data_IF_748500792369
#
_entry.id   IF_748500792369
#
_cell.length_a   1.000
_cell.length_b   1.000
_cell.length_c   1.000
_cell.angle_alpha   90.00
_cell.angle_beta   90.00
_cell.angle_gamma   90.00
#
_symmetry.space_group_name_H-M   'P 1'
#
loop_
_entity.id
_entity.type
_entity.pdbx_description
1 polymer ?
#
# COMPACT_ATOMS: atom_id res chain seq x y z
N UNK A 1 1.28 11.92 14.88
CA UNK A 1 1.66 13.09 14.47
C UNK A 1 2.79 13.81 14.30
N UNK A 2 3.21 13.91 16.02
CA UNK A 2 4.48 15.16 15.82
C UNK A 2 5.29 14.60 15.92
N UNK A 3 5.79 13.26 15.98
CA UNK A 3 7.21 12.62 15.73
C UNK A 3 7.69 12.89 14.08
N UNK A 4 7.06 12.38 13.23
CA UNK A 4 6.67 12.40 11.61
C UNK A 4 6.64 13.93 11.33
N UNK A 5 5.99 14.65 11.47
CA UNK A 5 6.20 16.45 11.43
C UNK A 5 7.93 16.79 11.88
N UNK A 6 7.98 16.46 12.46
CA UNK A 6 9.63 16.42 13.29
C UNK A 6 10.60 15.83 12.32
N UNK A 7 10.64 14.83 12.02
CA UNK A 7 11.52 14.05 10.94
C UNK A 7 11.92 14.70 9.32
N UNK A 8 10.33 15.36 8.85
CA UNK A 8 10.40 15.82 7.57
C UNK A 8 10.77 17.19 7.78
N UNK A 9 10.27 17.57 8.63
CA UNK A 9 11.11 19.26 9.14
C UNK A 9 12.96 19.38 9.39
N UNK A 10 13.39 18.01 10.02
CA UNK A 10 14.76 17.81 9.51
C UNK A 10 15.37 17.15 8.43
N UNK A 11 14.56 17.34 8.15
CA UNK A 11 15.26 17.27 5.84
C UNK A 11 15.69 15.33 6.39
N UNK A 12 15.29 14.57 7.12
CA UNK A 12 15.71 13.17 7.13
C UNK A 12 14.84 12.33 6.32
N UNK A 13 15.57 11.55 5.35
CA UNK A 13 14.94 10.77 3.97
C UNK A 13 13.95 9.93 4.78
N UNK A 14 12.81 9.54 4.83
CA UNK A 14 11.70 9.07 4.94
C UNK A 14 11.32 7.50 4.22
N UNK A 15 12.19 7.36 3.32
CA UNK A 15 11.99 6.43 2.29
C UNK A 15 13.12 5.48 2.37
N UNK A 16 14.23 5.97 4.10
CA UNK A 16 14.85 4.46 4.53
C UNK A 16 14.29 3.22 5.20
N UNK A 17 14.89 2.25 4.07
CA UNK A 17 14.17 0.64 4.76
C UNK A 17 14.18 0.49 6.07
N UNK A 18 13.56 0.23 6.84
CA UNK A 18 13.98 -0.68 8.25
C UNK A 18 14.24 -2.00 8.01
N UNK A 19 14.26 -2.83 9.27
CA UNK A 19 14.29 -4.53 8.94
C UNK A 19 12.92 -4.54 8.21
N UNK A 20 13.47 -5.73 7.37
CA UNK A 20 11.88 -6.45 6.36
C UNK A 20 11.79 -5.61 4.90
N UNK A 21 12.83 -4.30 5.38
CA UNK A 21 12.42 -3.27 3.94
C UNK A 21 11.62 -2.84 3.79
N UNK A 22 10.70 -2.12 4.55
CA UNK A 22 9.47 -1.81 5.30
C UNK A 22 10.36 -0.08 5.45
N UNK A 23 9.35 0.71 4.63
CA UNK A 23 9.40 2.44 4.68
C UNK A 23 8.56 2.88 5.89
N UNK A 24 8.59 3.91 6.33
CA UNK A 24 7.75 4.43 7.33
C UNK A 24 6.10 4.42 6.64
N UNK A 25 6.26 4.77 5.58
CA UNK A 25 4.34 4.38 4.18
C UNK A 25 4.17 3.01 4.43
N UNK A 26 5.07 1.79 4.46
CA UNK A 26 4.65 1.30 4.84
C UNK A 26 3.85 1.08 6.58
N UNK A 27 4.35 1.09 7.37
CA UNK A 27 4.15 1.31 8.22
C UNK A 27 2.54 1.67 9.03
N UNK A 28 2.86 3.10 8.21
CA UNK A 28 1.78 3.70 8.24
C UNK A 28 0.28 3.03 7.46
N UNK A 29 0.51 2.60 6.77
CA UNK A 29 -0.73 2.03 5.46
C UNK A 29 -0.86 0.49 6.36
N UNK A 30 -0.38 -0.30 6.84
CA UNK A 30 -0.74 -1.66 7.46
C UNK A 30 -1.61 -0.70 8.73
N UNK A 31 -0.92 0.30 9.89
CA UNK A 31 -1.87 0.44 10.92
C UNK A 31 -3.66 1.96 10.35
N UNK A 32 -3.22 1.93 8.96
CA UNK A 32 -4.38 2.96 8.30
C UNK A 32 -4.06 4.12 8.84
N UNK A 33 -2.97 4.63 9.16
CA UNK A 33 -2.30 6.07 9.88
C UNK A 33 -2.61 6.71 8.23
N UNK A 34 -4.04 7.47 7.89
CA UNK A 34 -4.06 7.81 6.30
C UNK A 34 -3.62 9.56 6.73
N UNK A 35 -3.94 10.33 7.69
CA UNK A 35 -3.03 11.58 7.47
C UNK A 35 -1.69 11.39 8.19
N UNK A 36 -0.87 9.99 8.76
CA UNK A 36 0.47 10.06 8.39
C UNK A 36 0.83 9.55 6.97
N UNK A 37 0.03 8.66 6.38
CA UNK A 37 0.19 8.32 4.72
C UNK A 37 0.49 9.72 3.83
N UNK A 38 -0.68 10.48 4.11
CA UNK A 38 -0.95 12.12 3.26
C UNK A 38 0.16 12.86 3.77
N UNK A 39 0.57 12.96 4.72
CA UNK A 39 2.07 14.25 5.36
C UNK A 39 2.87 13.30 4.69
N UNK A 40 3.14 12.20 4.31
CA UNK A 40 4.46 11.59 4.08
C UNK A 40 4.66 11.62 2.21
N UNK A 41 3.50 11.74 1.78
CA UNK A 41 3.67 11.26 0.64
C UNK A 41 3.24 13.13 -0.15
N UNK A 42 2.81 14.25 0.67
CA UNK A 42 2.60 15.52 0.25
C UNK A 42 3.79 15.85 0.67
N UNK A 43 4.13 15.85 2.03
CA UNK A 43 5.18 17.14 2.57
C UNK A 43 6.39 15.95 2.64
N UNK A 44 6.56 15.14 3.15
CA UNK A 44 7.69 14.20 2.81
C UNK A 44 7.71 13.07 1.84
N UNK A 45 8.12 14.11 0.41
CA UNK A 45 8.57 13.23 -0.42
C UNK A 45 8.83 11.64 -0.82
N UNK A 46 7.74 10.64 0.31
CA UNK A 46 7.81 9.63 0.14
C UNK A 46 7.66 9.20 -1.22
N UNK A 47 8.28 7.95 -1.39
CA UNK A 47 7.85 7.44 -2.75
C UNK A 47 6.34 6.61 -2.50
N UNK A 48 5.40 6.26 -3.37
CA UNK A 48 4.55 5.72 -3.19
C UNK A 48 3.91 4.26 -3.77
N UNK A 49 4.77 3.88 -4.43
CA UNK A 49 5.41 2.27 -4.15
C UNK A 49 6.41 1.51 -3.93
N UNK A 50 7.46 1.93 -2.58
CA UNK A 50 8.34 0.68 -2.46
C UNK A 50 8.11 -0.21 -2.02
N UNK A 51 8.68 -1.32 -1.80
CA UNK A 51 8.63 -2.31 -1.98
C UNK A 51 9.31 -3.17 -0.97
N UNK A 52 8.71 -3.65 0.47
CA UNK A 52 9.54 -4.57 1.34
C UNK A 52 10.32 -5.71 0.78
N UNK A 53 10.85 -6.61 2.06
CA UNK A 53 11.63 -7.79 1.22
C UNK A 53 10.50 -8.81 0.62
N UNK A 54 9.09 -8.80 0.88
CA UNK A 54 7.93 -9.76 0.42
C UNK A 54 7.62 -9.18 -0.80
N UNK A 55 8.63 -8.29 -0.95
CA UNK A 55 7.88 -7.21 -2.42
C UNK A 55 6.16 -6.66 -2.47
N UNK A 56 5.87 -6.19 -0.72
CA UNK A 56 4.59 -5.72 -0.66
C UNK A 56 4.89 -4.23 -1.13
N UNK A 57 4.04 -3.67 -1.68
CA UNK A 57 3.48 -2.03 -1.11
C UNK A 57 2.74 -1.47 0.02
N UNK A 58 3.16 -0.17 0.28
CA UNK A 58 1.97 0.15 0.60
C UNK A 58 0.41 0.07 0.81
N UNK A 59 0.35 0.15 -0.60
CA UNK A 59 -1.49 -0.22 -0.85
C UNK A 59 -1.36 -2.00 -0.91
N UNK A 60 -0.61 -2.90 -1.25
CA UNK A 60 -1.07 -4.23 -0.17
C UNK A 60 -1.25 -4.27 1.26
N UNK A 61 -0.82 -3.91 1.38
CA UNK A 61 -0.84 -3.39 3.37
C UNK A 61 -1.80 -3.02 3.78
N UNK A 62 -1.84 -1.87 3.11
CA UNK A 62 -3.23 -0.94 3.07
C UNK A 62 -4.47 -2.20 2.92
N UNK A 63 -4.90 -2.65 2.15
CA UNK A 63 -5.74 -3.58 1.37
C UNK A 63 -6.06 -5.03 2.09
N UNK A 64 -5.09 -5.36 2.60
CA UNK A 64 -5.38 -6.93 3.44
C UNK A 64 -5.48 -6.35 5.23
N UNK A 65 -5.34 -5.37 4.63
CA UNK A 65 -5.81 -4.77 6.60
C UNK A 65 -7.20 -3.85 6.31
N UNK A 66 -7.70 -3.63 5.04
CA UNK A 66 -9.40 -3.23 5.22
C UNK A 66 -8.85 -1.96 5.45
N UNK A 67 -7.97 -1.11 5.09
CA UNK A 67 -8.28 0.36 5.81
C UNK A 67 -8.47 1.25 4.47
N UNK A 68 -9.95 1.14 4.26
CA UNK A 68 -10.87 2.01 2.84
C UNK A 68 -10.10 3.07 2.39
N UNK A 69 -9.87 4.29 3.88
CA UNK A 69 -9.49 5.60 3.73
C UNK A 69 -8.03 5.57 3.05
N UNK A 70 -6.98 4.55 3.40
CA UNK A 70 -5.62 4.71 3.56
C UNK A 70 -5.34 4.58 1.40
N UNK A 71 -6.21 3.14 1.82
CA UNK A 71 -5.93 2.76 0.08
C UNK A 71 -6.91 3.58 -1.06
N UNK A 72 -7.99 4.05 -0.93
CA UNK A 72 -8.25 5.69 -1.55
C UNK A 72 -7.12 6.61 -1.32
N UNK A 73 -6.17 7.01 -0.24
CA UNK A 73 -5.35 8.22 -0.79
C UNK A 73 -4.03 7.32 -1.43
N UNK A 74 -3.48 6.16 -1.47
CA UNK A 74 -2.74 5.84 -1.43
C UNK A 74 -2.63 5.79 -3.37
N UNK A 75 -3.83 4.85 -3.77
CA UNK A 75 -4.12 5.60 -5.27
C UNK A 75 -4.28 6.90 -5.72
N UNK A 76 -5.24 7.27 -4.89
CA UNK A 76 -5.09 8.82 -5.68
C UNK A 76 -3.30 9.47 -5.54
N UNK A 77 -2.85 9.01 -4.84
CA UNK A 77 -1.35 9.43 -5.08
C UNK A 77 -0.76 8.62 -6.07
N UNK A 78 -1.13 7.60 -6.98
CA UNK A 78 -0.51 7.33 -8.17
C UNK A 78 0.17 5.84 -7.53
N UNK A 79 -0.46 4.89 -6.57
CA UNK A 79 -0.14 3.82 -5.90
C UNK A 79 -0.48 3.11 -7.11
N UNK A 80 0.37 2.10 -7.46
CA UNK A 80 -0.03 1.04 -8.62
C UNK A 80 -0.34 -0.39 -8.07
N UNK A 81 -1.90 -0.12 -8.72
CA UNK A 81 -3.36 -0.96 -8.00
C UNK A 81 -2.94 -2.74 -8.68
N UNK A 82 -2.08 -2.40 -9.77
CA UNK A 82 -1.34 -4.47 -10.24
C UNK A 82 -0.21 -4.54 -9.73
N UNK A 83 0.48 -3.50 -8.59
CA UNK A 83 2.27 -4.17 -8.38
C UNK A 83 1.72 -5.39 -7.68
N UNK A 84 2.59 -6.70 -8.00
CA UNK A 84 2.60 -8.12 -7.47
C UNK A 84 3.59 -8.06 -6.63
N UNK A 85 3.64 -8.82 -5.37
CA UNK A 85 4.30 -9.48 -4.49
C UNK A 85 5.59 -10.49 -4.96
N UNK A 86 6.23 -11.16 -4.57
CA UNK A 86 6.93 -12.24 -5.24
C UNK A 86 6.52 -13.47 -5.41
N UNK A 87 5.23 -13.93 -4.41
CA UNK A 87 4.19 -15.00 -5.31
C UNK A 87 3.46 -14.37 -6.14
N UNK A 88 3.39 -13.00 -7.11
CA UNK A 88 2.62 -12.56 -7.91
C UNK A 88 1.12 -12.01 -7.77
N UNK A 89 1.13 -12.04 -6.33
CA UNK A 89 -0.05 -11.54 -6.21
C UNK A 89 -0.44 -10.44 -5.66
N UNK A 90 -1.19 -9.60 -6.16
CA UNK A 90 -1.49 -7.96 -6.31
C UNK A 90 -2.54 -7.69 -4.91
N UNK A 91 -2.55 -6.65 -4.67
CA UNK A 91 -3.43 -5.98 -3.32
C UNK A 91 -5.06 -6.38 -3.67
N UNK A 92 -5.40 -6.95 -4.40
CA UNK A 92 -6.94 -7.64 -5.00
C UNK A 92 -6.72 -9.20 -4.82
N UNK A 93 -5.86 -10.01 -4.60
CA UNK A 93 -6.01 -10.90 -4.04
C UNK A 93 -5.67 -11.11 -2.45
N UNK A 94 -4.94 -10.12 -1.97
CA UNK A 94 -4.87 -10.40 -0.46
C UNK A 94 -5.98 -9.55 0.39
N UNK A 95 -6.95 -8.46 -0.90
CA UNK A 95 -7.85 -7.90 -0.28
C UNK A 95 -9.24 -8.97 -0.38
N UNK A 96 -9.26 -10.08 -1.52
CA UNK A 96 -10.04 -10.88 -1.02
C UNK A 96 -10.22 -11.97 0.05
N UNK A 97 -8.79 -12.11 0.62
CA UNK A 97 -8.86 -13.11 1.50
C UNK A 97 -9.28 -12.33 2.41
N UNK A 98 -9.14 -10.99 2.55
CA UNK A 98 -9.57 -9.87 3.96
C UNK A 98 -10.99 -9.77 4.06
N UNK A 99 -11.61 -10.18 2.93
CA UNK A 99 -13.17 -10.23 3.04
C UNK A 99 -13.83 -8.77 3.12
N UNK A 100 -12.84 -7.45 2.43
CA UNK A 100 -13.49 -6.73 2.48
C UNK A 100 -13.89 -5.79 0.98
N UNK A 101 -15.01 -5.91 0.79
CA UNK A 101 -16.09 -5.52 -0.42
C UNK A 101 -15.84 -4.12 -0.76
N UNK A 102 -15.14 -3.14 0.29
CA UNK A 102 -15.03 -1.89 0.01
C UNK A 102 -13.74 -1.67 -0.78
N UNK A 103 -12.91 -1.93 -0.16
CA UNK A 103 -11.52 -2.01 -1.14
C UNK A 103 -11.30 -2.89 -2.04
N UNK A 104 -12.15 -4.07 -2.11
CA UNK A 104 -12.30 -4.83 -3.59
C UNK A 104 -12.96 -4.18 -4.50
N UNK A 105 -13.81 -2.90 -4.46
CA UNK A 105 -14.49 -1.98 -5.29
C UNK A 105 -13.37 -1.08 -5.68
N UNK A 106 -12.75 -0.67 -4.40
CA UNK A 106 -11.78 0.73 -4.67
C UNK A 106 -10.57 -0.08 -5.65
N UNK A 107 -10.39 -0.94 -5.86
CA UNK A 107 -8.88 -1.59 -6.56
C UNK A 107 -9.58 -2.49 -7.57
N UNK A 108 -10.91 -2.52 -7.73
CA UNK A 108 -11.58 -2.78 -9.18
C UNK A 108 -11.59 -1.31 -10.18
N UNK A 109 -12.14 -0.14 -9.28
CA UNK A 109 -12.18 0.94 -9.85
C UNK A 109 -10.74 1.28 -10.71
N UNK A 110 -9.89 1.13 -10.08
CA UNK A 110 -8.51 1.66 -10.39
C UNK A 110 -8.09 0.61 -11.40
N UNK A 111 -8.14 -0.69 -11.13
CA UNK A 111 -7.76 -1.26 -12.13
C UNK A 111 -8.86 -2.86 -12.36
N UNK A 112 -9.53 -2.70 -13.03
CA UNK A 112 -10.67 -3.68 -13.72
C UNK A 112 -10.40 -5.41 -13.75
N UNK A 113 -9.29 -4.97 -14.65
CA UNK A 113 -8.70 -6.35 -15.15
C UNK A 113 -8.05 -7.03 -14.31
N UNK A 114 -8.16 -6.72 -12.97
CA UNK A 114 -7.56 -7.82 -12.22
C UNK A 114 -7.83 -8.17 -11.75
N UNK A 115 -9.02 -8.45 -11.48
CA UNK A 115 -9.77 -9.78 -11.04
C UNK A 115 -9.70 -11.20 -11.64
N UNK A 116 -9.17 -10.95 -13.09
CA UNK A 116 -8.67 -12.26 -14.16
C UNK A 116 -7.19 -12.66 -13.96
N UNK A 117 -6.71 -12.07 -12.93
CA UNK A 117 -4.63 -12.29 -13.35
C UNK A 117 -4.78 -13.16 -12.01
N UNK A 118 -4.14 -14.00 -12.69
CA UNK A 118 -3.56 -15.06 -12.05
C UNK A 118 -2.11 -14.82 -11.10
N UNK A 119 -2.01 -15.24 -9.62
CA UNK A 119 -0.65 -15.31 -9.65
C UNK A 119 0.07 -16.33 -9.77
N UNK A 120 1.70 -16.71 -9.33
CA UNK A 120 2.29 -17.96 -9.29
C UNK A 120 2.03 -19.41 -9.29
N UNK A 121 0.66 -19.20 -8.52
CA UNK A 121 0.02 -20.17 -8.43
C UNK A 121 -1.15 -20.57 -9.35
N UNK A 122 -1.55 -19.91 -10.13
CA UNK A 122 -2.51 -19.81 -11.00
C UNK A 122 -3.70 -19.61 -10.27
N UNK A 123 -4.31 -18.97 -9.22
CA UNK A 123 -4.70 -18.77 -8.54
C UNK A 123 -5.70 -17.13 -9.00
N UNK A 124 -6.65 -16.93 -9.38
CA UNK A 124 -7.51 -15.47 -9.40
C UNK A 124 -7.72 -14.93 -7.95
N UNK A 125 -7.85 -13.89 -7.72
CA UNK A 125 -7.83 -13.29 -6.60
C UNK A 125 -9.29 -13.71 -5.57
N UNK A 126 -10.39 -14.10 -6.50
CA UNK A 126 -11.44 -14.90 -6.35
C UNK A 126 -11.36 -16.06 -6.24
#
# INVERSE_FOLDING_TARGET
MKIIRYLIAADCDVNIQGPEGMTVLHMAAMRGDTDVCDLLLNEGRANVDPRDHGGWTPLVWAAEHKHVRTVRLLLSKGANALAKDLEGNGAIHWCALAGDSNVLKLLLDAAPLALHQTNAHQDTPL
#
